data_IF_942556715808
#
_entry.id   IF_942556715808
#
_cell.length_a   1.000
_cell.length_b   1.000
_cell.length_c   1.000
_cell.angle_alpha   90.00
_cell.angle_beta   90.00
_cell.angle_gamma   90.00
#
_symmetry.space_group_name_H-M   'P 1'
#
loop_
_entity.id
_entity.type
_entity.pdbx_description
1 polymer ?
#
# COMPACT_ATOMS: atom_id res chain seq x y z
N UNK A 1 -4.95 15.94 -13.03
CA UNK A 1 -3.41 15.78 -12.53
C UNK A 1 -3.31 14.76 -11.98
N UNK A 2 -3.71 14.71 -10.69
CA UNK A 2 -3.53 13.47 -9.85
C UNK A 2 -3.63 12.09 -10.47
N UNK A 3 -4.56 11.44 -11.08
CA UNK A 3 -5.04 10.57 -11.67
C UNK A 3 -3.90 10.14 -13.10
N UNK A 4 -3.34 11.73 -13.38
CA UNK A 4 -2.57 11.43 -14.58
C UNK A 4 -0.91 10.69 -13.63
N UNK A 5 -0.65 11.61 -12.70
CA UNK A 5 0.80 11.44 -11.64
C UNK A 5 0.82 9.98 -10.90
N UNK A 6 -0.75 9.54 -10.70
CA UNK A 6 -0.78 8.17 -10.35
C UNK A 6 -0.41 7.23 -11.30
N UNK A 7 -1.14 7.32 -12.51
CA UNK A 7 -0.65 6.51 -13.87
C UNK A 7 0.54 6.33 -13.99
N UNK A 8 1.61 7.11 -14.20
CA UNK A 8 2.58 7.36 -14.23
C UNK A 8 3.93 6.94 -13.52
N UNK A 9 3.47 6.49 -11.86
CA UNK A 9 4.10 5.93 -10.51
C UNK A 9 3.16 4.53 -10.31
N UNK A 10 2.74 4.16 -11.19
CA UNK A 10 1.91 2.80 -10.90
C UNK A 10 -0.02 2.37 -10.95
N UNK A 11 0.05 3.28 -10.95
CA UNK A 11 -1.49 3.98 -10.47
C UNK A 11 -1.86 4.00 -9.17
N UNK A 12 -3.74 4.09 -8.94
CA UNK A 12 -3.70 4.54 -7.64
C UNK A 12 -4.18 3.42 -6.39
N UNK A 13 -4.01 2.19 -6.95
CA UNK A 13 -3.31 1.28 -6.15
C UNK A 13 -2.23 1.15 -5.49
N UNK A 14 -1.14 1.92 -5.36
CA UNK A 14 0.28 2.09 -4.57
C UNK A 14 0.83 3.43 -4.35
N UNK A 15 0.07 4.24 -4.64
CA UNK A 15 -0.41 5.92 -4.09
C UNK A 15 -0.50 6.02 -2.86
N UNK A 16 -0.04 6.12 -1.71
CA UNK A 16 -0.07 6.80 -1.10
C UNK A 16 -0.24 8.39 -0.89
N UNK A 17 -1.60 8.59 -0.19
CA UNK A 17 -1.75 10.23 0.08
C UNK A 17 -1.70 11.08 1.85
N UNK A 18 -1.24 12.32 1.40
CA UNK A 18 -0.97 12.98 3.37
C UNK A 18 -1.97 14.07 3.38
N UNK A 19 -2.95 14.50 3.82
CA UNK A 19 -3.06 15.83 4.03
C UNK A 19 -2.91 16.26 5.42
N UNK A 20 -2.34 17.28 5.95
CA UNK A 20 -1.70 17.84 6.73
C UNK A 20 -2.53 19.30 7.23
N UNK A 21 -3.07 19.18 8.36
CA UNK A 21 -3.73 20.20 8.89
C UNK A 21 -3.06 20.95 10.30
N UNK A 22 -3.61 21.76 10.92
CA UNK A 22 -2.54 22.34 12.23
C UNK A 22 -2.59 21.43 13.36
N UNK A 23 -3.91 20.86 13.30
CA UNK A 23 -4.25 20.30 14.64
C UNK A 23 -4.26 18.38 14.22
N UNK A 24 -4.73 18.39 13.03
CA UNK A 24 -5.40 17.03 12.69
C UNK A 24 -4.07 16.58 11.13
N UNK A 25 -3.80 15.27 11.43
CA UNK A 25 -3.46 14.52 9.55
C UNK A 25 -4.02 13.94 9.66
N UNK A 26 -4.29 13.61 7.91
CA UNK A 26 -5.36 12.82 7.39
C UNK A 26 -4.17 11.82 6.68
N UNK A 27 -4.32 10.03 6.67
CA UNK A 27 -3.43 9.41 5.90
C UNK A 27 -4.44 8.53 5.20
N UNK A 28 -4.76 8.67 3.66
CA UNK A 28 -5.21 8.09 2.84
C UNK A 28 -4.46 7.37 1.70
N UNK A 29 -5.34 6.33 0.97
CA UNK A 29 -4.65 6.52 -0.59
C UNK A 29 -4.62 7.11 -1.25
N UNK A 30 -3.82 7.83 -2.48
CA UNK A 30 -3.91 8.82 -3.29
C UNK A 30 -4.99 9.32 -3.63
N UNK A 31 -5.86 8.05 -4.50
CA UNK A 31 -6.99 8.50 -4.82
C UNK A 31 -8.31 7.69 -4.07
N UNK A 32 -9.34 8.70 -4.80
CA UNK A 32 -10.59 8.93 -3.85
C UNK A 32 -11.29 7.56 -4.38
N UNK A 33 -11.33 6.59 -5.36
CA UNK A 33 -11.65 5.57 -5.81
C UNK A 33 -11.63 4.50 -4.39
N UNK A 34 -12.84 3.95 -4.39
CA UNK A 34 -12.71 3.12 -3.42
C UNK A 34 -13.22 1.50 -3.82
N UNK A 35 -12.81 0.79 -4.88
CA UNK A 35 -13.03 -0.35 -5.02
C UNK A 35 -14.36 -1.26 -5.49
N UNK A 36 -15.28 -0.28 -5.32
CA UNK A 36 -16.92 -0.94 -5.51
C UNK A 36 -16.72 -2.10 -6.74
N UNK A 37 -16.27 -2.00 -7.60
CA UNK A 37 -16.34 -2.74 -8.94
C UNK A 37 -15.88 -4.16 -8.31
N UNK A 38 -14.67 -4.26 -7.15
CA UNK A 38 -13.94 -5.60 -7.11
C UNK A 38 -14.70 -5.77 -5.12
N UNK A 39 -15.43 -4.86 -4.66
CA UNK A 39 -15.71 -5.64 -3.31
C UNK A 39 -16.29 -6.62 -3.28
N UNK A 40 -15.83 -7.37 -2.07
CA UNK A 40 -16.01 -8.82 -1.92
C UNK A 40 -15.29 -9.56 -3.04
N UNK A 41 -14.53 -9.30 -3.64
CA UNK A 41 -13.92 -10.32 -5.05
C UNK A 41 -12.24 -10.73 -4.44
N UNK A 42 -12.09 -10.06 -3.10
CA UNK A 42 -10.21 -10.24 -2.82
C UNK A 42 -9.80 -10.09 -3.46
N UNK A 43 -9.52 -9.15 -4.57
CA UNK A 43 -8.92 -8.59 -5.06
C UNK A 43 -8.07 -7.09 -5.22
N UNK A 44 -8.55 -6.37 -4.39
CA UNK A 44 -7.92 -5.24 -4.03
C UNK A 44 -6.15 -4.97 -3.83
N UNK A 45 -5.55 -4.64 -4.15
CA UNK A 45 -4.24 -4.25 -3.97
C UNK A 45 -4.09 -3.29 -3.01
N UNK A 46 -3.76 -3.77 -1.57
CA UNK A 46 -3.77 -3.03 -0.11
C UNK A 46 -2.42 -2.22 -0.33
N UNK A 47 -1.29 -2.20 -1.50
CA UNK A 47 -0.26 -1.10 -0.98
C UNK A 47 -0.38 0.15 -1.05
N UNK A 48 -1.64 1.12 -1.56
CA UNK A 48 -2.08 2.62 -1.37
C UNK A 48 -1.77 2.74 0.10
N UNK A 49 -2.45 2.01 0.80
CA UNK A 49 -3.29 2.15 2.39
C UNK A 49 -2.18 1.50 3.37
N UNK A 50 -1.41 0.04 2.84
CA UNK A 50 -0.44 -0.03 3.69
C UNK A 50 0.83 1.18 3.51
N UNK A 51 0.84 1.76 2.61
CA UNK A 51 1.99 2.65 2.60
C UNK A 51 1.56 4.40 3.28
N UNK A 52 0.39 4.54 3.04
CA UNK A 52 -0.53 5.29 3.91
C UNK A 52 -0.39 5.29 5.43
N UNK A 53 -0.55 4.09 6.08
CA UNK A 53 -0.01 3.76 7.41
C UNK A 53 1.07 4.04 7.88
N UNK A 54 2.50 3.07 6.69
CA UNK A 54 3.98 4.05 6.92
C UNK A 54 3.98 5.91 7.51
N UNK A 55 2.89 5.77 6.04
CA UNK A 55 3.20 7.82 6.65
C UNK A 55 2.64 8.14 7.89
N UNK A 56 1.67 7.33 8.39
CA UNK A 56 1.02 7.57 9.55
C UNK A 56 1.91 7.64 10.69
N UNK A 57 2.67 6.26 10.54
CA UNK A 57 3.55 5.69 11.67
C UNK A 57 4.79 6.94 11.58
N UNK A 58 5.42 7.02 10.40
CA UNK A 58 6.86 8.18 11.00
C UNK A 58 5.90 9.45 11.40
N UNK A 59 4.91 10.25 10.74
CA UNK A 59 4.30 10.93 11.78
C UNK A 59 4.32 11.08 13.31
N UNK A 60 4.04 9.74 13.60
CA UNK A 60 3.70 9.44 15.04
C UNK A 60 5.04 9.60 15.59
N UNK A 61 5.92 9.16 14.76
CA UNK A 61 7.74 9.20 15.14
C UNK A 61 7.98 7.67 15.27
N UNK A 62 7.32 6.96 15.05
CA UNK A 62 7.73 5.53 15.05
C UNK A 62 8.32 4.97 13.35
N UNK A 63 9.40 5.96 13.74
CA UNK A 63 10.37 4.55 11.82
C UNK A 63 10.72 4.12 12.13
N UNK A 64 10.95 3.28 12.91
CA UNK A 64 11.37 1.57 13.04
C UNK A 64 10.56 0.88 12.41
N UNK A 65 8.88 1.09 12.98
CA UNK A 65 7.89 0.40 12.40
C UNK A 65 7.47 0.92 10.99
N UNK A 66 7.50 1.90 10.72
CA UNK A 66 7.13 2.40 9.38
C UNK A 66 8.11 2.09 8.26
N UNK A 67 9.46 1.51 8.60
CA UNK A 67 10.59 1.42 7.79
C UNK A 67 10.62 0.03 7.61
N UNK A 68 10.07 -0.63 8.70
CA UNK A 68 9.82 -2.40 8.48
C UNK A 68 8.68 -2.72 7.30
N UNK A 69 7.71 -2.15 8.03
CA UNK A 69 6.44 -2.25 6.66
C UNK A 69 6.91 -1.73 5.72
N UNK A 70 7.61 -0.59 5.09
CA UNK A 70 7.95 -0.26 3.91
C UNK A 70 8.93 -1.62 3.03
N UNK A 71 9.61 -1.67 3.99
CA UNK A 71 10.54 -2.62 3.18
C UNK A 71 9.70 -3.68 2.49
N UNK A 72 9.09 -4.50 3.45
CA UNK A 72 8.19 -5.85 3.28
C UNK A 72 7.66 -5.37 2.03
N UNK A 73 6.74 -4.04 1.76
CA UNK A 73 6.01 -3.94 0.91
C UNK A 73 6.79 -4.29 -0.53
N UNK A 74 8.03 -3.07 -0.27
CA UNK A 74 8.55 -3.40 -1.67
C UNK A 74 9.49 -4.25 -1.82
N UNK A 75 9.61 -5.43 -0.92
CA UNK A 75 10.62 -6.61 -1.04
C UNK A 75 9.23 -7.55 -1.89
N UNK A 76 7.83 -7.65 -1.16
CA UNK A 76 7.21 -8.67 -1.69
C UNK A 76 6.82 -8.51 -3.55
N UNK A 77 7.01 -6.76 -3.70
CA UNK A 77 6.42 -6.25 -5.02
C UNK A 77 8.06 -6.25 -5.75
N UNK A 78 8.97 -6.13 -5.58
CA UNK A 78 10.14 -6.37 -6.20
C UNK A 78 10.37 -7.94 -6.47
N UNK A 79 10.21 -9.04 -5.71
CA UNK A 79 10.10 -10.25 -5.80
C UNK A 79 9.31 -10.53 -7.08
N UNK A 80 8.26 -9.76 -7.19
CA UNK A 80 6.82 -10.20 -8.33
C UNK A 80 6.47 -11.70 -9.09
N UNK A 81 6.65 -12.12 -7.10
CA UNK A 81 6.07 -13.38 -7.46
C UNK A 81 4.22 -13.56 -6.88
N UNK A 82 4.19 -12.50 -6.00
CA UNK A 82 2.95 -12.12 -5.22
C UNK A 82 2.46 -11.14 -5.62
N UNK A 83 1.54 -10.92 -6.88
CA UNK A 83 1.15 -9.19 -7.30
C UNK A 83 -0.40 -9.81 -7.63
N UNK A 84 -0.70 -8.65 -7.02
CA UNK A 84 -2.43 -8.48 -7.18
C UNK A 84 -3.13 -8.02 -8.82
N UNK A 85 -4.11 -8.43 -9.46
CA UNK A 85 -4.51 -8.17 -10.80
C UNK A 85 -4.18 -6.80 -11.55
N UNK A 86 -3.92 -5.81 -10.70
CA UNK A 86 -3.84 -4.39 -10.78
C UNK A 86 -2.02 -4.36 -11.59
N UNK A 87 -1.78 -4.97 -11.58
CA UNK A 87 0.43 -5.33 -11.30
C UNK A 87 0.56 -6.38 -12.08
N UNK A 88 -0.75 -7.21 -13.25
CA UNK A 88 -0.53 -8.18 -13.92
C UNK A 88 -0.72 -9.52 -13.42
N UNK A 89 -0.47 -9.43 -12.13
CA UNK A 89 -0.83 -11.10 -11.61
C UNK A 89 -2.33 -11.76 -11.39
N UNK A 90 -2.16 -12.59 -10.44
CA UNK A 90 -3.41 -13.38 -9.96
C UNK A 90 -3.83 -13.15 -8.42
N UNK A 91 -3.29 -12.52 -7.60
CA UNK A 91 -2.72 -12.83 -6.43
C UNK A 91 -4.16 -12.29 -5.74
N UNK A 92 -4.72 -12.62 -4.51
CA UNK A 92 -5.52 -12.04 -4.06
C UNK A 92 -5.09 -11.12 -3.12
N UNK A 93 -5.90 -10.09 -2.21
CA UNK A 93 -5.76 -9.28 -1.24
C UNK A 93 -5.10 -10.31 -0.12
N UNK A 94 -5.62 -11.41 0.38
CA UNK A 94 -5.22 -11.81 1.03
C UNK A 94 -3.80 -12.88 1.24
N UNK A 95 -3.62 -13.13 0.01
CA UNK A 95 -2.20 -13.63 -0.69
C UNK A 95 -1.12 -12.79 -0.36
N UNK A 96 -1.29 -11.55 -0.93
CA UNK A 96 -0.79 -10.16 -0.94
C UNK A 96 -0.25 -10.09 0.68
N UNK A 97 -0.85 -9.90 1.61
CA UNK A 97 -1.09 -9.25 2.81
C UNK A 97 -0.23 -10.85 3.29
N UNK A 98 -0.41 -11.90 3.30
CA UNK A 98 0.50 -12.95 3.64
C UNK A 98 1.63 -12.87 3.31
N UNK A 99 1.73 -12.91 2.02
CA UNK A 99 3.73 -13.15 1.56
C UNK A 99 4.09 -11.47 2.30
N UNK A 100 3.30 -10.53 2.48
CA UNK A 100 3.72 -9.60 3.40
C UNK A 100 4.16 -9.38 4.89
N UNK A 101 3.45 -10.37 5.55
CA UNK A 101 3.65 -10.86 6.88
C UNK A 101 4.67 -12.25 7.01
N UNK A 102 4.69 -12.57 5.81
CA UNK A 102 5.87 -13.51 6.23
C UNK A 102 7.39 -12.84 6.41
N UNK A 103 7.33 -11.87 4.84
CA UNK A 103 8.73 -11.35 5.05
C UNK A 103 8.74 -9.73 6.37
N UNK A 104 8.00 -9.84 6.68
CA UNK A 104 7.96 -9.11 8.33
C UNK A 104 8.77 -9.97 9.16
N UNK A 105 8.07 -10.97 9.05
CA UNK A 105 8.55 -12.23 10.45
C UNK A 105 10.09 -12.78 9.60
N UNK A 106 10.20 -12.58 8.95
CA UNK A 106 11.75 -13.44 8.58
C UNK A 106 12.69 -12.43 9.01
N UNK A 107 12.40 -10.50 8.59
CA UNK A 107 12.77 -9.96 9.15
C UNK A 107 13.55 -9.80 11.19
N UNK A 108 12.65 -10.63 11.82
CA UNK A 108 12.70 -11.03 13.37
C UNK A 108 14.45 -11.30 13.44
#
# INVERSE_FOLDING_TARGET
MTNIAAALVGGPGVVPGCNMGRDVAIFEPGCRHVGLDIKGKDQANPTALLLSGTMLLRHLGLDDHANRISKAVYEVIADGKVRTRDMGGNATTHEFTRALLDKMEADL
#
